data_IF_651570521729
#
_entry.id   IF_651570521729
#
_cell.length_a   1.000
_cell.length_b   1.000
_cell.length_c   1.000
_cell.angle_alpha   90.00
_cell.angle_beta   90.00
_cell.angle_gamma   90.00
#
_symmetry.space_group_name_H-M   'P 1'
#
loop_
_entity.id
_entity.type
_entity.pdbx_description
1 polymer ?
#
# COMPACT_ATOMS: atom_id res chain seq x y z
N UNK A 1 -10.76 1.76 -25.03
CA UNK A 1 -8.98 2.72 -25.75
C UNK A 1 -8.90 3.72 -25.55
N UNK A 2 -9.39 4.72 -25.67
CA UNK A 2 -9.86 5.86 -25.56
C UNK A 2 -9.16 6.43 -24.55
N UNK A 3 -9.96 5.92 -23.60
CA UNK A 3 -9.97 6.41 -22.00
C UNK A 3 -8.07 6.13 -21.66
N UNK A 4 -7.71 5.36 -21.84
CA UNK A 4 -6.15 4.29 -21.89
C UNK A 4 -5.59 5.73 -22.98
N UNK A 5 -5.37 6.13 -23.81
CA UNK A 5 -4.51 6.66 -24.51
C UNK A 5 -4.79 8.50 -24.00
N UNK A 6 -6.06 8.65 -23.70
CA UNK A 6 -5.99 10.51 -22.79
C UNK A 6 -5.70 10.04 -21.76
N UNK A 7 -5.71 9.23 -21.03
CA UNK A 7 -4.61 9.01 -19.26
C UNK A 7 -3.11 9.03 -19.63
N UNK A 8 -2.75 8.07 -20.37
CA UNK A 8 -1.44 7.93 -20.93
C UNK A 8 -0.67 9.70 -21.19
N UNK A 9 -1.47 10.36 -22.18
CA UNK A 9 -1.27 11.53 -22.52
C UNK A 9 -1.94 12.73 -21.39
N UNK A 10 -2.52 12.45 -20.49
CA UNK A 10 -2.48 13.36 -19.45
C UNK A 10 -1.15 12.87 -18.12
N UNK A 11 -0.91 11.86 -18.10
CA UNK A 11 0.62 11.88 -17.27
C UNK A 11 1.41 11.87 -17.94
N UNK A 12 1.99 12.05 -19.14
CA UNK A 12 3.25 12.67 -19.59
C UNK A 12 2.98 13.73 -20.06
N UNK A 13 1.85 14.86 -19.29
CA UNK A 13 1.82 16.48 -19.64
C UNK A 13 3.21 16.62 -18.44
N UNK A 14 3.80 17.46 -19.15
CA UNK A 14 5.13 18.02 -17.95
C UNK A 14 5.18 18.27 -16.93
N UNK A 15 3.92 18.85 -16.81
CA UNK A 15 3.40 19.48 -14.94
C UNK A 15 3.38 17.96 -14.80
N UNK A 16 2.81 16.98 -14.58
CA UNK A 16 1.86 15.99 -14.29
C UNK A 16 3.44 14.81 -14.18
N UNK A 17 4.46 15.18 -14.88
CA UNK A 17 5.79 14.40 -14.95
C UNK A 17 6.77 14.95 -13.86
N UNK A 18 6.56 16.18 -13.49
CA UNK A 18 7.12 16.89 -12.43
C UNK A 18 6.85 16.25 -11.35
N UNK A 19 5.12 16.27 -11.12
CA UNK A 19 4.71 15.59 -10.20
C UNK A 19 4.59 14.36 -9.68
N UNK A 20 4.83 12.93 -10.78
CA UNK A 20 5.45 11.67 -10.42
C UNK A 20 7.11 11.68 -9.76
N UNK A 21 7.84 12.42 -10.18
CA UNK A 21 9.56 12.83 -10.34
C UNK A 21 9.16 13.19 -8.54
N UNK A 22 8.63 14.25 -8.62
CA UNK A 22 8.59 15.08 -7.01
C UNK A 22 8.09 14.02 -5.67
N UNK A 23 6.79 13.66 -6.70
CA UNK A 23 5.66 12.45 -5.68
C UNK A 23 6.75 11.01 -5.56
N UNK A 24 7.48 10.59 -6.19
CA UNK A 24 7.79 9.70 -5.92
C UNK A 24 8.80 9.29 -5.85
N UNK A 25 9.89 10.61 -5.51
CA UNK A 25 10.95 10.89 -4.84
C UNK A 25 10.39 10.80 -3.19
N UNK A 26 9.39 11.69 -3.10
CA UNK A 26 8.88 12.15 -1.75
C UNK A 26 8.59 11.01 -1.41
N UNK A 27 7.65 10.21 -1.73
CA UNK A 27 7.38 8.91 -0.93
C UNK A 27 8.86 8.05 -0.78
N UNK A 28 9.62 7.67 -1.79
CA UNK A 28 11.10 7.11 -0.96
C UNK A 28 11.66 7.81 -0.06
N UNK A 29 11.80 9.39 -0.14
CA UNK A 29 12.49 9.82 1.19
C UNK A 29 11.51 9.33 2.63
N UNK A 30 10.38 9.75 2.33
CA UNK A 30 9.10 9.37 3.61
C UNK A 30 8.94 7.66 3.53
N UNK A 31 9.12 7.13 3.07
CA UNK A 31 9.21 5.43 3.28
C UNK A 31 10.51 5.00 3.81
N UNK A 32 11.46 5.95 3.50
CA UNK A 32 12.66 5.25 3.75
C UNK A 32 12.99 6.43 5.34
N UNK A 33 12.53 6.66 5.71
CA UNK A 33 12.04 6.92 7.24
C UNK A 33 11.64 5.91 8.49
N UNK A 34 12.06 5.18 9.45
CA UNK A 34 11.41 4.07 9.95
C UNK A 34 10.46 5.15 10.80
N UNK A 35 9.06 4.66 10.75
CA UNK A 35 7.95 4.59 10.91
C UNK A 35 6.83 6.13 10.32
N UNK A 36 7.72 6.41 9.04
CA UNK A 36 7.00 7.44 8.71
C UNK A 36 6.15 6.94 7.37
N UNK A 37 4.91 5.87 7.81
CA UNK A 37 4.53 5.11 6.47
C UNK A 37 4.03 6.01 5.34
N UNK A 38 3.77 5.08 4.69
CA UNK A 38 2.83 5.80 2.88
C UNK A 38 1.78 5.93 3.42
N UNK A 39 0.95 5.57 4.36
CA UNK A 39 -0.47 6.06 5.04
C UNK A 39 -0.45 7.49 5.49
N UNK A 40 0.76 7.19 6.01
CA UNK A 40 1.09 9.19 7.02
C UNK A 40 1.69 9.95 5.65
N UNK A 41 2.08 9.77 5.01
CA UNK A 41 2.73 10.71 3.93
C UNK A 41 1.31 11.53 3.08
N UNK A 42 0.62 10.63 2.85
CA UNK A 42 -0.48 10.54 1.49
C UNK A 42 -2.12 11.37 2.77
N UNK A 43 -1.62 11.07 3.71
CA UNK A 43 -2.87 11.76 4.57
C UNK A 43 -2.21 12.89 4.99
N UNK A 44 -1.74 12.95 5.08
CA UNK A 44 -0.66 14.83 5.35
C UNK A 44 -1.00 15.51 4.15
N UNK A 45 -0.61 15.00 2.92
CA UNK A 45 -0.86 15.33 1.70
C UNK A 45 -2.11 15.83 0.63
N UNK A 46 -3.42 15.16 1.13
CA UNK A 46 -4.57 14.94 0.49
C UNK A 46 -5.31 16.90 0.82
N UNK A 47 -4.94 17.28 2.18
CA UNK A 47 -5.33 18.90 1.98
C UNK A 47 -4.59 19.81 0.68
N UNK A 48 -3.21 19.45 0.58
CA UNK A 48 -2.62 20.54 -0.51
C UNK A 48 -3.29 19.92 -2.02
N UNK A 49 -4.14 18.63 -1.85
CA UNK A 49 -4.51 18.15 -2.83
C UNK A 49 -5.78 18.82 -3.88
N UNK A 50 -6.70 19.54 -2.81
CA UNK A 50 -7.93 20.01 -2.91
C UNK A 50 -7.93 21.30 -3.82
N UNK A 51 -6.64 22.09 -4.25
CA UNK A 51 -6.57 23.35 -4.85
C UNK A 51 -5.74 22.71 -6.52
N UNK A 52 -6.22 21.01 -6.65
CA UNK A 52 -5.77 20.43 -7.75
C UNK A 52 -6.75 20.22 -8.43
N UNK A 53 -6.95 20.19 -9.91
CA UNK A 53 -7.40 19.02 -10.37
C UNK A 53 -7.44 17.68 -10.13
N UNK A 54 -8.36 16.89 -10.76
CA UNK A 54 -8.38 15.31 -9.48
C UNK A 54 -7.53 14.54 -10.29
N UNK A 55 -7.08 14.78 -11.76
CA UNK A 55 -5.76 14.00 -12.09
C UNK A 55 -4.66 14.19 -11.57
N UNK A 56 -4.06 15.85 -11.72
CA UNK A 56 -2.42 15.89 -10.95
C UNK A 56 -2.58 15.36 -9.60
N UNK A 57 -3.75 15.75 -8.97
CA UNK A 57 -4.24 15.46 -7.81
C UNK A 57 -3.72 13.48 -7.44
N UNK A 58 -4.39 12.90 -8.45
CA UNK A 58 -4.29 11.28 -8.24
C UNK A 58 -3.10 11.16 -8.71
N UNK A 59 -2.11 11.55 -9.40
CA UNK A 59 -0.74 11.58 -9.93
C UNK A 59 0.06 11.31 -8.66
N UNK A 60 0.24 12.67 -8.30
CA UNK A 60 0.88 12.66 -7.01
C UNK A 60 0.33 11.95 -5.84
N UNK A 61 -0.58 11.58 -5.64
CA UNK A 61 -0.81 11.02 -4.70
C UNK A 61 -0.47 9.53 -4.98
N UNK A 62 -0.82 8.72 -5.82
CA UNK A 62 -0.38 7.82 -6.10
C UNK A 62 1.52 7.55 -6.72
N UNK A 63 2.05 8.61 -7.03
CA UNK A 63 3.45 8.52 -7.05
C UNK A 63 4.30 8.37 -5.57
N UNK A 64 3.44 8.97 -4.56
CA UNK A 64 3.85 9.16 -3.17
C UNK A 64 3.68 7.20 -3.01
N UNK A 65 2.42 7.04 -2.78
CA UNK A 65 2.09 5.59 -2.92
C UNK A 65 3.34 4.07 -3.03
N UNK A 66 3.54 4.59 -4.05
CA UNK A 66 4.44 3.99 -5.26
C UNK A 66 5.82 3.68 -4.70
N UNK A 67 6.18 5.02 -4.65
CA UNK A 67 7.48 5.87 -3.93
C UNK A 67 7.66 5.26 -2.63
N UNK A 68 6.99 5.25 -1.60
CA UNK A 68 6.85 5.23 -0.08
C UNK A 68 6.68 3.83 -0.11
N UNK A 69 6.27 2.67 -0.58
CA UNK A 69 6.19 1.03 0.04
C UNK A 69 7.70 0.67 -1.06
N UNK A 70 8.61 1.14 -2.15
CA UNK A 70 9.61 1.12 -2.12
C UNK A 70 10.63 1.60 -1.37
N UNK A 71 10.38 2.90 -0.78
CA UNK A 71 11.91 3.45 -0.05
C UNK A 71 11.65 2.94 1.17
N UNK A 72 10.95 2.17 2.05
CA UNK A 72 10.65 1.29 2.95
C UNK A 72 11.73 0.02 2.58
N UNK A 73 12.20 -0.24 1.58
CA UNK A 73 13.47 -1.78 1.64
C UNK A 73 14.37 -0.42 1.74
N UNK A 74 14.91 0.60 2.03
CA UNK A 74 16.36 1.40 2.02
C UNK A 74 16.68 1.29 3.15
N UNK A 75 15.65 1.69 4.52
CA UNK A 75 16.30 1.27 5.65
C UNK A 75 16.33 -0.46 6.19
N UNK A 76 15.25 -1.17 5.71
CA UNK A 76 15.19 -2.49 5.99
C UNK A 76 16.49 -2.95 5.86
N UNK A 77 16.92 -2.74 4.48
CA UNK A 77 18.13 -3.29 3.92
C UNK A 77 19.43 -2.79 4.30
N UNK A 78 19.45 -1.72 4.66
CA UNK A 78 20.97 -0.72 5.37
C UNK A 78 21.50 -0.82 6.75
N UNK A 79 19.70 -0.54 7.89
CA UNK A 79 19.60 -0.20 9.52
C UNK A 79 19.06 -1.19 9.97
N UNK A 80 18.54 -2.34 9.01
CA UNK A 80 18.00 -3.50 9.61
C UNK A 80 16.73 -3.05 10.52
N UNK A 81 16.28 -1.76 10.06
CA UNK A 81 14.93 -1.18 10.51
C UNK A 81 13.90 -1.14 9.20
N UNK A 82 13.09 -1.72 8.77
CA UNK A 82 11.74 -1.78 7.97
C UNK A 82 11.14 -0.12 7.88
N UNK A 83 11.28 0.69 7.18
CA UNK A 83 10.45 2.13 6.76
C UNK A 83 9.50 1.98 6.83
N UNK A 84 8.67 0.62 5.91
CA UNK A 84 7.23 0.46 6.50
C UNK A 84 7.15 -0.80 6.52
N UNK A 85 5.90 -1.07 7.06
CA UNK A 85 5.81 -2.89 7.32
C UNK A 85 5.47 -4.11 6.55
N UNK A 86 5.22 -3.66 4.97
CA UNK A 86 5.84 -4.80 3.79
C UNK A 86 7.07 -4.86 3.95
N UNK A 87 7.99 -3.84 4.43
CA UNK A 87 9.75 -4.28 3.72
C UNK A 87 10.25 -5.33 5.21
N UNK A 88 9.19 -5.38 6.27
CA UNK A 88 9.94 -6.18 7.31
C UNK A 88 10.73 -7.87 6.32
N UNK A 89 9.66 -8.19 5.76
CA UNK A 89 10.04 -9.70 5.01
C UNK A 89 11.58 -9.30 4.40
N UNK A 90 11.97 -8.12 3.72
CA UNK A 90 12.90 -7.78 2.80
C UNK A 90 14.26 -7.69 3.90
N UNK A 91 14.12 -7.60 5.41
CA UNK A 91 14.82 -7.15 6.54
C UNK A 91 15.37 -8.65 6.28
N UNK A 92 15.08 -9.61 6.09
CA UNK A 92 15.42 -11.34 6.28
C UNK A 92 16.39 -11.71 5.30
N UNK A 93 16.38 -11.01 4.41
CA UNK A 93 17.80 -11.48 3.25
C UNK A 93 18.13 -10.12 2.70
N UNK A 94 17.43 -8.72 2.90
CA UNK A 94 18.29 -7.38 2.46
C UNK A 94 19.55 -7.20 3.29
N UNK A 95 19.27 -7.19 5.08
CA UNK A 95 19.96 -6.65 5.77
C UNK A 95 21.46 -7.51 6.23
N UNK A 96 21.48 -9.22 5.97
CA UNK A 96 22.44 -10.18 5.72
C UNK A 96 23.54 -10.07 4.91
N UNK A 97 22.65 -9.87 3.36
CA UNK A 97 23.34 -9.24 2.07
C UNK A 97 23.73 -8.42 2.06
N UNK A 98 23.60 -6.92 3.41
CA UNK A 98 24.11 -5.82 2.98
C UNK A 98 25.50 -5.95 3.95
N UNK A 99 25.30 -6.50 5.04
CA UNK A 99 26.84 -7.26 5.82
C UNK A 99 27.66 -7.48 5.40
N UNK A 100 27.16 -8.55 4.33
CA UNK A 100 28.37 -9.21 3.62
C UNK A 100 29.02 -8.32 2.16
N UNK A 101 28.81 -6.77 2.71
CA UNK A 101 29.80 -5.73 1.75
C UNK A 101 28.71 -5.97 0.65
N UNK A 102 27.34 -6.36 0.41
CA UNK A 102 26.62 -6.28 -1.09
C UNK A 102 25.65 -5.69 -0.87
N UNK A 103 25.69 -4.19 -0.23
CA UNK A 103 24.58 -3.42 0.14
C UNK A 103 23.95 -2.61 -1.01
N UNK A 104 24.82 -2.72 -1.61
CA UNK A 104 24.24 -1.63 -3.42
C UNK A 104 23.35 -3.00 -4.07
N UNK A 105 23.63 -3.95 -4.44
CA UNK A 105 23.32 -5.01 -4.89
C UNK A 105 22.28 -5.27 -4.25
N UNK A 106 21.51 -5.58 -3.43
CA UNK A 106 20.38 -5.79 -2.43
C UNK A 106 19.74 -4.64 -2.49
N UNK A 107 19.62 -3.14 -2.28
CA UNK A 107 19.23 -2.19 -3.01
C UNK A 107 19.10 -2.32 -4.60
N UNK A 108 19.30 -2.57 -5.47
CA UNK A 108 19.47 -3.10 -6.41
C UNK A 108 18.34 -3.57 -6.91
N UNK A 109 18.36 -4.77 -6.49
CA UNK A 109 17.55 -5.87 -6.17
C UNK A 109 16.22 -5.49 -5.98
N UNK A 110 16.19 -4.92 -4.91
CA UNK A 110 14.72 -3.95 -4.05
C UNK A 110 14.43 -3.27 -5.36
N UNK A 111 15.04 -2.04 -5.40
CA UNK A 111 14.14 -1.14 -6.78
C UNK A 111 13.41 -1.66 -7.71
N UNK A 112 14.50 -2.55 -8.35
CA UNK A 112 13.90 -3.38 -9.38
C UNK A 112 12.95 -4.24 -9.52
N UNK A 113 12.53 -5.10 -8.45
CA UNK A 113 11.63 -5.95 -8.24
C UNK A 113 10.53 -5.51 -7.85
N UNK A 114 10.79 -4.06 -6.89
CA UNK A 114 9.56 -3.34 -6.79
C UNK A 114 9.04 -2.71 -7.97
N UNK A 115 10.19 -1.90 -8.45
CA UNK A 115 9.89 -1.38 -10.10
C UNK A 115 8.66 -1.99 -10.67
N UNK A 116 8.91 -3.75 -11.03
CA UNK A 116 8.55 -4.76 -11.73
C UNK A 116 7.33 -5.06 -10.95
N UNK A 117 7.28 -4.91 -9.75
CA UNK A 117 5.68 -5.89 -9.12
C UNK A 117 4.73 -4.63 -9.31
N UNK A 118 5.02 -3.06 -9.23
CA UNK A 118 4.61 -1.64 -9.51
C UNK A 118 3.87 -1.70 -10.88
N UNK A 119 4.57 -1.63 -11.81
CA UNK A 119 4.43 -1.35 -13.51
C UNK A 119 3.70 -3.17 -13.43
N UNK A 120 3.81 -4.36 -13.28
CA UNK A 120 3.11 -5.03 -14.21
C UNK A 120 1.59 -5.38 -13.13
N UNK A 121 1.52 -4.85 -11.56
CA UNK A 121 0.35 -5.17 -11.37
C UNK A 121 -0.73 -3.27 -11.73
N UNK A 122 -0.06 -2.75 -11.60
CA UNK A 122 -0.95 -1.62 -13.09
C UNK A 122 -1.56 -1.87 -14.16
N UNK A 123 -0.44 -2.83 -14.80
CA UNK A 123 -1.34 -3.46 -16.06
C UNK A 123 -2.47 -4.69 -15.77
N UNK A 124 -2.48 -5.12 -14.68
CA UNK A 124 -2.96 -6.69 -14.01
C UNK A 124 -4.62 -5.26 -13.68
N UNK A 125 -4.41 -4.72 -13.25
CA UNK A 125 -5.27 -3.71 -12.33
C UNK A 125 -6.19 -2.98 -13.54
N UNK A 126 -5.53 -2.50 -14.88
CA UNK A 126 -5.96 -2.07 -15.77
C UNK A 126 -7.14 -3.20 -16.55
N UNK A 127 -6.76 -4.12 -16.96
CA UNK A 127 -7.43 -5.14 -17.28
C UNK A 127 -8.80 -5.64 -16.64
N UNK A 128 -8.38 -5.79 -14.70
CA UNK A 128 -9.09 -6.87 -13.83
C UNK A 128 -10.22 -5.83 -13.73
N UNK A 129 -10.07 -4.35 -13.40
CA UNK A 129 -10.98 -3.24 -12.99
C UNK A 129 -12.21 -3.23 -13.44
N UNK A 130 -11.94 -3.59 -15.16
CA UNK A 130 -13.21 -3.52 -16.19
C UNK A 130 -13.79 -4.53 -15.90
N UNK A 131 -13.52 -5.42 -15.79
CA UNK A 131 -13.85 -6.89 -15.75
C UNK A 131 -14.61 -7.21 -14.14
N UNK A 132 -13.87 -6.69 -13.17
CA UNK A 132 -14.72 -6.50 -12.43
C UNK A 132 -15.98 -5.62 -11.64
N UNK A 133 -15.32 -4.23 -12.57
CA UNK A 133 -16.79 -3.48 -12.34
C UNK A 133 -17.72 -3.98 -13.47
N UNK A 134 -17.78 -4.63 -14.12
CA UNK A 134 -18.78 -4.45 -15.12
C UNK A 134 -19.45 -6.32 -14.08
N UNK A 135 -18.73 -7.00 -13.91
CA UNK A 135 -19.36 -7.63 -12.48
C UNK A 135 -20.36 -7.20 -11.32
N UNK A 136 -19.80 -6.12 -10.88
CA UNK A 136 -20.12 -5.29 -9.90
C UNK A 136 -21.31 -4.36 -10.34
N UNK A 137 -21.46 -3.89 -11.78
CA UNK A 137 -22.99 -3.43 -12.38
C UNK A 137 -23.89 -4.34 -12.38
N UNK A 138 -23.92 -5.95 -12.16
CA UNK A 138 -24.96 -6.73 -12.12
C UNK A 138 -25.12 -7.03 -10.77
N UNK A 139 -24.74 -6.69 -10.03
CA UNK A 139 -25.31 -6.61 -8.22
C UNK A 139 -26.47 -6.27 -7.99
N UNK A 140 -27.01 -6.83 -7.37
CA UNK A 140 -28.36 -6.45 -6.46
C UNK A 140 -28.41 -6.63 -5.02
N UNK A 141 -29.22 -6.28 -4.28
CA UNK A 141 -29.33 -6.05 -2.82
C UNK A 141 -28.73 -7.42 -2.36
N UNK A 142 -28.69 -8.96 -2.52
CA UNK A 142 -28.40 -9.97 -1.86
C UNK A 142 -26.99 -9.78 -2.28
N UNK A 143 -26.24 -9.23 -3.05
CA UNK A 143 -24.95 -9.53 -3.59
C UNK A 143 -24.05 -7.93 -3.02
N UNK A 144 -24.56 -7.14 -2.92
CA UNK A 144 -23.62 -5.84 -2.29
C UNK A 144 -23.97 -6.35 -0.27
N UNK A 145 -25.04 -6.79 0.41
CA UNK A 145 -24.66 -7.66 1.51
C UNK A 145 -23.99 -8.77 1.91
N UNK A 146 -23.54 -9.34 1.30
CA UNK A 146 -22.99 -10.39 1.04
C UNK A 146 -21.25 -9.71 0.35
N UNK A 147 -20.81 -8.89 -0.17
CA UNK A 147 -19.67 -7.96 -0.41
C UNK A 147 -19.95 -7.37 1.04
N UNK A 148 -20.41 -6.70 1.62
CA UNK A 148 -20.53 -6.12 2.58
C UNK A 148 -20.05 -7.18 3.99
N UNK A 149 -20.63 -8.31 3.86
CA UNK A 149 -20.21 -8.87 5.48
C UNK A 149 -18.74 -10.36 4.63
N UNK A 150 -18.40 -10.15 3.60
CA UNK A 150 -17.17 -10.37 3.55
C UNK A 150 -16.22 -9.69 3.72
N UNK A 151 -16.22 -8.15 3.06
CA UNK A 151 -15.45 -7.76 3.90
C UNK A 151 -15.23 -7.46 5.23
N UNK A 152 -16.16 -7.46 6.06
CA UNK A 152 -16.21 -7.42 7.77
C UNK A 152 -15.74 -8.66 8.16
N UNK A 153 -16.03 -9.67 7.53
CA UNK A 153 -15.28 -10.92 7.92
C UNK A 153 -13.70 -10.98 7.53
N UNK A 154 -13.47 -10.57 6.51
CA UNK A 154 -12.00 -10.37 6.04
C UNK A 154 -11.39 -9.20 7.18
N UNK A 155 -11.44 -8.05 7.43
CA UNK A 155 -11.44 -7.02 8.60
C UNK A 155 -11.10 -7.59 9.86
N UNK A 156 -12.15 -8.55 10.05
CA UNK A 156 -12.00 -8.61 11.81
C UNK A 156 -10.75 -10.08 11.87
N UNK A 157 -10.94 -11.26 10.80
CA UNK A 157 -9.54 -12.05 10.33
C UNK A 157 -7.90 -11.65 10.59
N UNK A 158 -7.94 -10.38 10.57
CA UNK A 158 -6.83 -9.80 10.48
C UNK A 158 -6.34 -9.59 11.69
N UNK A 159 -7.06 -9.85 12.66
CA UNK A 159 -6.54 -9.37 14.02
C UNK A 159 -6.34 -10.52 15.05
N UNK A 160 -5.33 -10.81 15.67
CA UNK A 160 -4.73 -11.97 16.41
C UNK A 160 -5.82 -12.26 17.60
N UNK A 161 -6.78 -11.20 17.82
CA UNK A 161 -7.94 -11.24 18.90
C UNK A 161 -8.88 -11.29 18.59
N UNK A 162 -9.82 -12.37 18.14
CA UNK A 162 -10.87 -12.28 17.26
C UNK A 162 -12.04 -11.22 17.57
N UNK A 163 -11.81 -11.15 18.75
CA UNK A 163 -13.33 -10.46 20.09
C UNK A 163 -12.79 -9.12 19.89
N UNK A 164 -11.32 -8.80 20.03
CA UNK A 164 -10.82 -6.82 20.41
C UNK A 164 -11.05 -6.51 18.74
N UNK A 165 -11.21 -7.59 17.77
CA UNK A 165 -11.13 -7.47 16.27
C UNK A 165 -12.57 -7.33 16.23
N UNK A 166 -13.76 -8.12 16.21
CA UNK A 166 -15.02 -7.49 16.42
C UNK A 166 -15.59 -6.68 16.90
N UNK A 167 -15.16 -6.10 18.55
CA UNK A 167 -15.50 -4.66 19.10
C UNK A 167 -15.49 -3.36 18.40
N UNK A 168 -13.56 -3.56 17.74
CA UNK A 168 -13.05 -2.47 17.03
C UNK A 168 -13.94 -2.20 16.05
N UNK A 169 -13.81 -3.36 15.20
CA UNK A 169 -14.58 -2.99 13.86
C UNK A 169 -16.49 -2.58 14.05
N UNK A 170 -16.92 -3.31 15.14
CA UNK A 170 -18.70 -2.88 15.18
C UNK A 170 -18.06 -1.44 15.96
N UNK A 171 -17.78 -1.06 16.68
CA UNK A 171 -17.54 0.39 16.84
C UNK A 171 -17.39 1.03 15.60
N UNK A 172 -16.01 1.17 15.20
CA UNK A 172 -16.01 1.70 13.59
C UNK A 172 -17.19 1.80 12.68
N UNK A 173 -18.11 0.46 12.72
CA UNK A 173 -19.18 0.56 12.25
C UNK A 173 -20.43 2.10 12.92
N UNK A 174 -20.58 1.86 14.11
CA UNK A 174 -21.07 2.71 15.14
C UNK A 174 -21.04 4.05 14.99
N UNK A 175 -19.57 4.70 14.57
CA UNK A 175 -19.04 5.92 13.98
C UNK A 175 -19.24 6.66 12.83
N UNK A 176 -19.31 5.26 11.72
CA UNK A 176 -19.67 5.56 10.17
C UNK A 176 -21.51 5.79 10.00
N UNK A 177 -21.97 4.67 10.83
CA UNK A 177 -23.28 5.19 11.19
C UNK A 177 -23.89 6.94 12.06
N UNK A 178 -23.21 7.68 12.29
CA UNK A 178 -23.37 9.11 12.60
C UNK A 178 -23.30 10.18 11.15
N UNK A 179 -24.55 10.43 11.81
CA UNK A 179 -24.93 11.68 10.35
C UNK A 179 -26.15 11.31 9.68
N UNK A 180 -26.41 11.96 8.20
CA UNK A 180 -27.92 11.65 7.61
C UNK A 180 -27.07 10.65 6.28
N UNK A 181 -28.01 10.03 6.84
CA UNK A 181 -28.75 8.15 5.74
C UNK A 181 -28.52 9.00 4.61
N UNK A 182 -27.87 7.71 3.26
CA UNK A 182 -27.40 8.75 1.91
C UNK A 182 -29.03 8.04 0.75
N UNK A 183 -29.85 6.79 2.18
CA UNK A 183 -31.15 6.27 1.21
C UNK A 183 -32.21 6.79 1.78
N UNK A 184 -32.58 7.55 2.98
CA UNK A 184 -34.21 7.40 3.45
C UNK A 184 -33.43 8.93 3.70
N UNK A 185 -32.33 9.98 3.75
CA UNK A 185 -31.96 11.17 4.32
C UNK A 185 -32.46 11.60 5.88
N UNK A 186 -32.50 10.28 6.51
CA UNK A 186 -32.87 10.25 8.12
C UNK A 186 -31.69 10.71 8.67
N UNK A 187 -31.25 11.40 10.18
CA UNK A 187 -30.41 11.94 10.45
C UNK A 187 -30.24 10.40 11.99
N UNK A 188 -28.79 10.02 11.87
CA UNK A 188 -28.90 8.61 12.74
C UNK A 188 -27.63 9.24 13.55
N UNK A 189 -27.98 8.97 15.05
CA UNK A 189 -27.54 9.31 16.09
C UNK A 189 -27.00 10.62 16.45
N UNK A 190 -27.20 12.01 15.54
CA UNK A 190 -27.09 13.14 15.22
C UNK A 190 -27.12 13.99 16.92
N UNK A 191 -27.75 13.75 18.01
CA UNK A 191 -28.41 13.89 19.14
C UNK A 191 -28.74 15.54 19.06
N UNK A 192 -29.18 15.67 18.02
CA UNK A 192 -29.92 17.14 17.77
C UNK A 192 -28.70 18.20 17.30
N UNK A 193 -27.83 17.54 16.66
CA UNK A 193 -25.77 18.55 16.72
C UNK A 193 -26.81 18.91 15.41
N UNK A 194 -26.31 19.94 14.47
CA UNK A 194 -26.27 20.09 13.07
C UNK A 194 -24.61 20.06 12.29
N UNK A 195 -23.87 20.13 13.70
CA UNK A 195 -22.64 19.57 12.72
C UNK A 195 -22.60 18.24 13.48
N UNK A 196 -23.21 17.26 13.57
CA UNK A 196 -23.66 15.58 13.27
C UNK A 196 -24.06 15.84 12.33
N UNK A 197 -24.93 16.52 11.21
CA UNK A 197 -25.85 15.79 10.71
C UNK A 197 -24.94 15.08 8.89
N UNK A 198 -23.44 16.22 9.14
CA UNK A 198 -22.30 15.43 8.00
C UNK A 198 -21.74 14.37 8.63
N UNK A 199 -21.79 14.20 9.79
CA UNK A 199 -21.07 13.28 10.03
C UNK A 199 -19.85 13.16 10.76
N UNK A 200 -18.96 12.20 10.94
CA UNK A 200 -17.32 12.84 11.01
C UNK A 200 -16.49 13.00 9.69
N UNK A 201 -15.63 14.22 9.71
CA UNK A 201 -15.16 14.30 8.66
C UNK A 201 -14.11 13.52 8.70
N UNK A 202 -14.34 12.75 7.46
CA UNK A 202 -13.32 11.77 6.56
C UNK A 202 -11.60 12.12 7.12
N UNK A 203 -11.26 13.34 6.69
CA UNK A 203 -9.86 13.63 7.28
C UNK A 203 -9.69 13.64 8.35
N UNK A 204 -9.80 14.60 9.14
CA UNK A 204 -9.61 14.38 10.60
C UNK A 204 -9.73 13.39 11.28
N UNK A 205 -9.94 12.45 10.89
CA UNK A 205 -10.34 10.70 11.46
C UNK A 205 -8.58 10.20 10.68
N UNK A 206 -8.60 9.85 9.49
CA UNK A 206 -7.61 9.46 8.83
C UNK A 206 -6.34 10.12 9.97
N UNK A 207 -6.23 11.78 9.62
CA UNK A 207 -5.02 12.04 10.19
C UNK A 207 -4.85 11.64 11.33
N UNK A 208 -6.05 11.96 12.79
CA UNK A 208 -6.09 11.11 13.55
C UNK A 208 -5.51 10.12 14.34
N UNK A 209 -6.08 8.58 13.48
CA UNK A 209 -6.21 7.47 13.74
C UNK A 209 -4.71 7.19 13.12
N UNK A 210 -4.08 7.64 11.84
CA UNK A 210 -2.95 7.33 11.32
C UNK A 210 -1.56 8.05 11.86
N UNK A 211 -1.70 9.75 12.01
CA UNK A 211 -0.23 10.36 11.88
C UNK A 211 -0.12 10.50 13.46
N UNK A 212 -1.22 10.23 14.66
CA UNK A 212 -0.91 10.47 15.77
C UNK A 212 -0.98 8.96 16.67
N UNK A 213 -1.65 8.06 16.13
CA UNK A 213 -0.30 6.77 16.50
C UNK A 213 0.51 6.27 16.31
N UNK A 214 1.50 6.60 14.84
CA UNK A 214 2.39 6.71 14.09
C UNK A 214 3.63 7.86 14.98
N UNK A 215 3.08 8.76 15.55
CA UNK A 215 3.98 9.54 16.39
C UNK A 215 4.32 8.86 17.86
N UNK A 216 2.88 8.27 18.31
CA UNK A 216 3.17 7.87 19.63
C UNK A 216 4.53 6.90 19.30
N UNK A 217 4.17 5.63 18.29
CA UNK A 217 5.29 4.90 17.80
C UNK A 217 6.49 5.27 17.67
N UNK A 218 6.98 6.53 16.97
CA UNK A 218 7.81 6.92 16.70
C UNK A 218 8.86 7.01 18.10
N UNK A 219 8.01 8.05 19.19
CA UNK A 219 8.41 8.41 20.52
C UNK A 219 9.10 7.05 21.11
N UNK A 220 7.78 6.01 20.96
CA UNK A 220 8.31 4.86 22.32
C UNK A 220 9.40 4.07 21.47
N UNK A 221 9.81 4.24 19.48
CA UNK A 221 10.72 3.52 19.41
C UNK A 221 12.20 4.15 19.92
N UNK A 222 12.55 5.64 19.31
CA UNK A 222 13.25 6.70 20.19
C UNK A 222 13.91 6.27 21.73
N UNK A 223 13.06 6.20 22.34
CA UNK A 223 12.83 5.72 24.05
C UNK A 223 13.83 4.56 24.02
N UNK A 224 13.51 3.11 23.67
CA UNK A 224 13.37 1.99 23.69
C UNK A 224 14.64 1.52 23.07
N UNK A 225 14.74 2.52 21.75
CA UNK A 225 15.93 1.84 20.56
C UNK A 225 17.39 2.84 20.98
N UNK A 226 18.01 3.33 21.22
CA UNK A 226 18.47 4.40 21.42
C UNK A 226 20.69 4.01 20.78
N UNK A 227 20.21 3.50 19.59
CA UNK A 227 21.16 2.09 19.28
C UNK A 227 21.79 3.20 17.76
N UNK A 228 22.61 3.89 17.65
CA UNK A 228 23.11 4.96 16.01
C UNK A 228 23.72 3.17 15.75
N UNK A 229 22.91 2.94 14.45
CA UNK A 229 23.33 1.82 13.32
C UNK A 229 24.36 2.76 12.76
N UNK A 230 25.32 1.55 12.39
CA UNK A 230 26.30 2.39 11.06
C UNK A 230 26.05 1.99 10.21
N UNK A 231 26.38 3.01 9.06
CA UNK A 231 25.61 3.35 8.30
C UNK A 231 26.74 2.35 6.72
N UNK A 232 26.40 1.25 6.29
CA UNK A 232 27.05 0.74 5.33
C UNK A 232 27.20 1.06 3.97
N UNK A 233 28.23 1.31 3.59
CA UNK A 233 29.19 1.64 2.61
C UNK A 233 28.18 0.72 1.44
N UNK A 234 27.78 1.90 0.56
CA UNK A 234 27.18 1.45 -0.96
C UNK A 234 28.07 0.89 -1.80
N UNK A 235 27.82 -0.40 -2.22
CA UNK A 235 28.73 -0.79 -3.37
C UNK A 235 28.12 -0.46 -4.41
N UNK A 236 28.06 -1.19 -5.63
CA UNK A 236 27.63 -1.26 -6.92
C UNK A 236 25.94 -1.20 -6.75
N UNK A 237 25.32 -0.80 -7.20
CA UNK A 237 23.71 -0.93 -6.99
C UNK A 237 23.26 -1.81 -8.52
N UNK A 238 23.48 -1.08 -9.68
CA UNK A 238 23.08 -2.32 -10.70
C UNK A 238 23.04 -3.48 -10.74
N UNK A 239 22.35 -5.00 -10.25
CA UNK A 239 22.14 -6.01 -10.44
C UNK A 239 22.99 -6.89 -11.05
N UNK A 240 24.05 -7.65 -11.51
CA UNK A 240 24.53 -8.59 -12.50
C UNK A 240 23.55 -9.45 -13.14
N UNK A 241 23.91 -9.41 -14.83
CA UNK A 241 22.79 -10.21 -15.61
C UNK A 241 22.14 -11.34 -15.17
N UNK A 242 23.37 -12.18 -14.21
CA UNK A 242 23.49 -13.66 -13.63
C UNK A 242 22.03 -13.61 -12.70
N UNK A 243 22.03 -12.65 -12.14
CA UNK A 243 21.12 -12.27 -11.22
C UNK A 243 19.78 -11.95 -11.34
N UNK A 244 19.23 -11.04 -12.61
CA UNK A 244 18.47 -10.91 -13.04
C UNK A 244 17.68 -11.80 -13.22
N UNK A 245 18.02 -12.64 -14.37
CA UNK A 245 18.19 -13.79 -14.68
C UNK A 245 17.67 -14.92 -13.88
N UNK A 246 17.99 -14.75 -12.42
CA UNK A 246 17.84 -15.76 -11.68
C UNK A 246 16.72 -15.59 -10.60
N UNK A 247 15.97 -14.07 -10.88
CA UNK A 247 15.21 -13.73 -9.42
C UNK A 247 14.08 -13.19 -10.61
N UNK A 248 13.96 -13.50 -11.92
CA UNK A 248 13.00 -12.72 -12.71
C UNK A 248 11.79 -13.70 -12.59
N UNK A 249 12.03 -15.28 -12.37
CA UNK A 249 10.54 -15.82 -12.71
C UNK A 249 10.10 -15.87 -10.79
N UNK A 250 10.53 -15.79 -9.70
CA UNK A 250 10.04 -15.28 -8.76
C UNK A 250 9.65 -13.96 -9.16
N UNK A 251 10.12 -13.18 -9.84
CA UNK A 251 8.79 -11.88 -10.19
C UNK A 251 7.61 -12.14 -10.33
N UNK A 252 8.00 -12.82 -11.55
CA UNK A 252 6.61 -13.04 -12.25
C UNK A 252 5.69 -13.47 -11.10
N UNK A 253 6.13 -14.38 -10.44
CA UNK A 253 4.91 -15.25 -9.68
C UNK A 253 4.50 -14.26 -8.41
N UNK A 254 5.49 -13.60 -8.13
CA UNK A 254 5.56 -12.68 -6.79
C UNK A 254 4.25 -11.66 -7.43
N UNK A 255 4.62 -10.81 -8.46
CA UNK A 255 3.45 -10.00 -8.93
C UNK A 255 2.32 -10.63 -8.89
N UNK A 256 1.88 -11.79 -9.34
CA UNK A 256 0.57 -12.49 -9.15
C UNK A 256 -0.17 -12.65 -7.29
N UNK A 257 1.00 -13.47 -6.44
CA UNK A 257 0.95 -13.14 -5.33
C UNK A 257 0.17 -11.96 -4.58
N UNK A 258 1.19 -10.97 -4.82
CA UNK A 258 1.04 -9.48 -4.36
C UNK A 258 -0.33 -8.88 -5.28
N UNK A 259 -0.49 -8.82 -6.21
CA UNK A 259 -1.54 -8.48 -6.46
C UNK A 259 -3.00 -8.93 -5.93
N UNK A 260 -2.81 -10.33 -5.95
CA UNK A 260 -4.21 -11.44 -5.35
C UNK A 260 -4.44 -11.19 -4.10
N UNK A 261 -3.36 -11.10 -3.06
CA UNK A 261 -3.39 -10.69 -1.87
C UNK A 261 -3.72 -8.75 -1.60
N UNK A 262 -3.42 -8.38 -2.71
CA UNK A 262 -3.64 -6.72 -2.72
C UNK A 262 -5.61 -6.56 -2.84
N UNK A 263 -5.44 -7.69 -3.45
CA UNK A 263 -7.01 -7.18 -3.90
C UNK A 263 -7.69 -7.51 -2.97
N UNK A 264 -7.47 -8.56 -2.11
CA UNK A 264 -8.21 -9.13 -0.81
C UNK A 264 -7.90 -7.61 0.66
N UNK A 265 -9.48 -7.35 0.95
CA UNK A 265 -9.56 -5.76 1.75
C UNK A 265 -9.03 -6.24 2.98
N UNK A 266 -7.95 -5.07 3.46
CA UNK A 266 -7.10 -4.93 4.51
C UNK A 266 -6.10 -6.10 4.36
N UNK A 267 -5.44 -6.90 3.93
CA UNK A 267 -4.10 -7.97 4.04
C UNK A 267 -3.34 -6.79 3.66
N UNK A 268 -2.84 -5.83 2.38
CA UNK A 268 -2.11 -5.48 2.60
C UNK A 268 -0.61 -6.05 2.00
N UNK A 269 0.19 -4.63 2.17
CA UNK A 269 1.70 -5.29 1.44
C UNK A 269 2.49 -6.28 2.59
N UNK A 270 2.28 -5.87 3.70
CA UNK A 270 2.82 -7.01 4.54
C UNK A 270 2.91 -8.73 4.21
N UNK A 271 1.19 -8.70 4.57
CA UNK A 271 0.59 -10.46 4.01
C UNK A 271 1.07 -10.75 2.95
N UNK A 272 1.16 -9.67 1.96
CA UNK A 272 1.78 -10.20 0.56
C UNK A 272 3.15 -11.05 0.52
N UNK A 273 4.37 -9.81 0.85
CA UNK A 273 5.71 -9.90 1.40
C UNK A 273 5.72 -10.93 1.86
N UNK A 274 4.94 -11.74 3.19
CA UNK A 274 5.79 -12.92 3.33
C UNK A 274 5.42 -14.29 3.30
N UNK A 275 4.24 -14.07 2.25
CA UNK A 275 3.65 -15.39 1.76
C UNK A 275 4.30 -14.97 0.40
N UNK A 276 4.62 -14.13 -0.11
CA UNK A 276 5.39 -14.52 -1.41
C UNK A 276 6.80 -15.15 -0.98
N UNK A 277 7.37 -14.61 0.06
CA UNK A 277 9.06 -15.11 0.52
C UNK A 277 8.84 -16.53 0.75
N UNK A 278 7.84 -17.18 1.80
CA UNK A 278 7.76 -18.40 1.94
C UNK A 278 7.41 -18.97 0.78
N UNK A 279 6.59 -18.62 0.06
CA UNK A 279 6.53 -19.38 -1.84
C UNK A 279 7.93 -19.70 -2.21
N UNK A 280 8.14 -18.59 -2.13
CA UNK A 280 9.89 -18.50 -3.13
C UNK A 280 10.99 -19.52 -2.31
N UNK A 281 10.84 -19.17 -0.75
CA UNK A 281 11.82 -20.50 -0.17
C UNK A 281 11.18 -21.66 -0.38
N UNK A 282 9.55 -21.92 -0.29
CA UNK A 282 9.48 -23.43 -0.30
C UNK A 282 10.01 -24.21 -2.17
N UNK A 283 9.58 -23.15 -2.99
CA UNK A 283 10.32 -23.73 -3.98
C UNK A 283 11.51 -22.91 -4.98
N UNK A 284 11.99 -22.40 -3.76
CA UNK A 284 13.78 -22.73 -3.95
C UNK A 284 14.82 -23.80 -3.84
N UNK A 285 15.60 -24.35 -5.10
CA UNK A 285 16.36 -25.24 -5.20
C UNK A 285 17.47 -25.28 -3.84
N UNK A 286 17.57 -24.25 -3.18
CA UNK A 286 18.40 -23.93 -2.14
C UNK A 286 17.92 -23.12 -1.01
N UNK A 287 16.55 -23.63 -0.42
CA UNK A 287 16.16 -22.81 0.70
C UNK A 287 17.25 -22.62 2.21
N UNK A 288 18.07 -23.10 2.37
CA UNK A 288 18.99 -22.51 3.43
C UNK A 288 19.53 -21.21 3.21
N UNK A 289 19.56 -20.63 1.88
CA UNK A 289 19.62 -19.44 1.49
C UNK A 289 19.11 -18.17 2.35
N UNK A 290 18.18 -18.66 2.42
CA UNK A 290 17.02 -17.44 2.76
C UNK A 290 17.13 -17.44 4.20
N UNK A 291 17.34 -15.86 4.54
CA UNK A 291 17.85 -15.54 6.02
C UNK A 291 19.14 -15.41 6.21
N UNK A 292 19.61 -15.88 5.14
CA UNK A 292 20.99 -15.23 4.91
C UNK A 292 21.62 -14.48 4.01
N UNK A 293 20.62 -13.74 3.02
CA UNK A 293 20.81 -12.79 2.19
C UNK A 293 20.93 -13.87 0.53
N UNK A 294 19.58 -14.49 0.38
CA UNK A 294 19.32 -14.73 -1.00
C UNK A 294 18.61 -13.73 -2.24
N UNK A 295 18.77 -14.09 -2.91
CA UNK A 295 18.74 -12.40 -3.90
C UNK A 295 17.06 -12.63 -4.02
N UNK A 296 16.51 -14.18 -4.28
CA UNK A 296 15.11 -14.79 -4.61
C UNK A 296 14.37 -14.29 -3.61
N UNK A 297 14.87 -13.74 -1.66
CA UNK A 297 14.39 -13.56 -0.70
C UNK A 297 13.90 -12.06 -0.98
N UNK A 298 14.72 -10.99 -1.35
CA UNK A 298 14.45 -10.05 -1.31
C UNK A 298 13.77 -9.51 -3.00
N UNK A 299 13.69 -10.06 -3.98
CA UNK A 299 13.05 -10.03 -4.98
C UNK A 299 11.71 -10.27 -4.79
N UNK A 300 11.24 -11.50 -3.97
CA UNK A 300 9.96 -12.19 -4.19
C UNK A 300 9.10 -10.97 -2.88
N UNK A 301 9.57 -10.80 -2.28
CA UNK A 301 9.41 -9.99 -1.14
C UNK A 301 8.89 -8.27 -1.42
N UNK A 302 10.20 -8.11 -2.19
CA UNK A 302 9.72 -6.35 -2.74
C UNK A 302 8.61 -6.52 -3.83
N UNK A 303 9.07 -7.85 -5.03
CA UNK A 303 7.72 -7.30 -5.85
C UNK A 303 6.45 -7.86 -5.28
N UNK A 304 6.19 -8.88 -4.34
CA UNK A 304 4.79 -9.16 -3.89
C UNK A 304 4.42 -7.49 -3.22
N UNK A 305 5.40 -6.78 -2.62
CA UNK A 305 4.86 -5.64 -1.92
C UNK A 305 4.46 -4.69 -2.55
N UNK A 306 5.38 -4.23 -3.54
CA UNK A 306 4.63 -2.85 -4.80
C UNK A 306 3.57 -4.30 -5.74
N UNK A 307 3.65 -5.12 -5.84
CA UNK A 307 2.24 -5.54 -7.10
C UNK A 307 1.15 -5.43 -5.65
N UNK A 308 1.05 -4.76 -4.33
CA UNK A 308 -0.07 -4.62 -3.98
C UNK A 308 -0.72 -3.05 -4.48
N UNK A 309 0.31 -2.96 -4.46
CA UNK A 309 -0.09 -1.14 -4.90
C UNK A 309 -1.48 -1.13 -6.28
N UNK A 310 -0.97 -1.94 -7.19
CA UNK A 310 -2.09 -2.08 -8.20
C UNK A 310 -3.11 -3.12 -7.70
N UNK A 311 -2.73 -3.93 -7.22
CA UNK A 311 -3.72 -4.95 -5.98
C UNK A 311 -4.72 -4.60 -5.58
N UNK A 312 -4.59 -3.31 -4.65
CA UNK A 312 -5.23 -3.00 -3.56
C UNK A 312 -6.28 -1.78 -4.36
N UNK A 313 -5.73 -1.06 -5.43
CA UNK A 313 -6.91 -0.16 -6.16
C UNK A 313 -7.85 -0.85 -6.94
N UNK A 314 -7.82 -2.04 -7.16
CA UNK A 314 -8.52 -2.86 -7.67
C UNK A 314 -10.34 -2.77 -7.59
N UNK A 315 -9.97 -3.77 -6.38
CA UNK A 315 -11.61 -3.43 -5.36
C UNK A 315 -11.81 -2.12 -4.80
N UNK A 316 -10.97 -0.98 -4.67
CA UNK A 316 -11.21 0.18 -4.16
C UNK A 316 -11.71 1.01 -5.25
N UNK A 317 -11.34 0.81 -6.24
CA UNK A 317 -11.73 1.64 -7.66
C UNK A 317 -13.00 1.28 -8.29
N UNK A 318 -12.84 0.02 -7.91
CA UNK A 318 -14.08 -1.27 -8.59
C UNK A 318 -15.78 -1.35 -8.11
N UNK A 319 -15.26 -0.86 -6.55
CA UNK A 319 -15.97 -1.69 -5.66
C UNK A 319 -16.23 -0.42 -4.45
N UNK A 320 -15.31 0.31 -4.23
CA UNK A 320 -15.48 1.35 -3.29
C UNK A 320 -15.05 0.54 -2.14
N UNK A 321 -14.23 -0.20 -1.77
CA UNK A 321 -13.52 -1.22 -0.93
C UNK A 321 -12.22 -0.94 -0.89
N UNK A 322 -11.73 -0.38 0.50
CA UNK A 322 -9.88 -0.29 0.34
C UNK A 322 -9.19 -1.55 0.16
N UNK A 323 -8.11 -2.23 -0.36
CA UNK A 323 -7.44 -3.07 -0.03
C UNK A 323 -6.66 -3.26 0.85
N UNK A 324 -6.52 -2.22 1.43
CA UNK A 324 -5.30 -1.61 2.47
C UNK A 324 -5.53 0.02 2.82
N UNK A 325 -4.25 -0.06 4.30
CA UNK A 325 -4.69 1.69 4.95
C UNK A 325 -4.44 2.35 4.40
N UNK A 326 -3.43 2.66 2.74
CA UNK A 326 -3.22 3.42 1.91
C UNK A 326 -4.28 4.31 1.16
N UNK A 327 -5.03 3.10 0.41
CA UNK A 327 -6.08 3.08 -0.42
C UNK A 327 -7.35 3.23 0.17
N UNK A 328 -7.93 2.67 1.50
CA UNK A 328 -8.25 3.83 2.40
C UNK A 328 -8.40 5.22 2.68
N UNK A 329 -7.33 5.64 2.48
CA UNK A 329 -6.79 7.26 2.37
C UNK A 329 -7.29 8.11 1.54
N UNK A 330 -6.66 7.04 -0.18
CA UNK A 330 -7.10 7.52 -1.36
C UNK A 330 -8.53 7.33 -1.44
N UNK A 331 -9.17 6.58 -1.61
CA UNK A 331 -10.36 6.85 -1.48
C UNK A 331 -11.43 7.18 -0.30
N UNK A 332 -10.97 8.05 0.57
CA UNK A 332 -11.32 9.10 1.31
C UNK A 332 -11.14 10.34 0.57
N UNK A 333 -9.58 10.54 -0.11
CA UNK A 333 -9.19 11.74 -1.05
C UNK A 333 -9.73 12.34 -2.29
N UNK A 334 -10.39 10.70 -3.20
CA UNK A 334 -11.33 10.61 -4.07
C UNK A 334 -12.44 11.23 -4.15
N UNK A 335 -13.15 10.92 -3.17
CA UNK A 335 -14.45 11.36 -2.51
C UNK A 335 -14.75 12.75 -2.42
N UNK A 336 -13.81 13.49 -1.85
CA UNK A 336 -13.22 14.45 -1.67
C UNK A 336 -13.26 15.60 -2.91
N UNK A 337 -12.43 14.86 -4.11
CA UNK A 337 -12.15 15.66 -4.99
C UNK A 337 -13.51 15.21 -5.72
N UNK A 338 -14.62 14.74 -5.44
CA UNK A 338 -16.11 14.50 -6.19
C UNK A 338 -15.87 13.18 -7.05
N UNK A 339 -14.97 12.34 -7.09
CA UNK A 339 -14.98 10.99 -7.96
C UNK A 339 -15.37 10.35 -6.44
N UNK A 340 -16.71 9.24 -7.23
CA UNK A 340 -17.15 8.12 -6.29
C UNK A 340 -16.81 6.97 -6.39
N UNK A 341 -15.73 6.23 -6.49
CA UNK A 341 -15.67 4.88 -6.65
C UNK A 341 -16.54 3.79 -6.12
N UNK A 342 -16.67 2.72 -7.24
CA UNK A 342 -17.84 1.94 -7.02
C UNK A 342 -18.96 1.94 -7.73
N UNK A 343 -19.86 1.04 -7.68
CA UNK A 343 -21.56 1.48 -8.36
C UNK A 343 -22.08 2.46 -7.62
#
# INVERSE_FOLDING_TARGET
>A
MDFLIQGLGAVLSPANMLLVIGGVFLGIVVGAIPGLTATLAISLLVPFTFSMDPVPAMVLLLSIYCGGICGGSITAILIRTPGTPGAACTVLDGYPMAQKGRAGEALGIATLASGFGGFTSAILMIFLSQQIASFALSFSGPEYTALAFFGLAVIFSMTKDLVKGLITGLFGLLIATVGMDLITPYPRFTMGSSQLLTGFPMLPIVIGLFAVAEVFRMIETVVRNGKKEEIMRVGRIIPSKNTMKKIFPTMIRSTFIGTFVGALPGAGANVAAFVSYNTAKNLSKTPERFGQGAEEGIAASETANNAVTGGALIPMLTLGIPGDAVTAVLLSALTIQGLQPGP
#
